data_IF_193664261705
#
_entry.id   IF_193664261705
#
_cell.length_a   1.000
_cell.length_b   1.000
_cell.length_c   1.000
_cell.angle_alpha   90.00
_cell.angle_beta   90.00
_cell.angle_gamma   90.00
#
_symmetry.space_group_name_H-M   'P 1'
#
loop_
_entity.id
_entity.type
_entity.pdbx_description
1 polymer ?
#
# COMPACT_ATOMS: atom_id res chain seq x y z
N UNK A 1 0.70 18.16 14.64
CA UNK A 1 1.07 16.77 13.85
C UNK A 1 2.44 16.84 12.82
N UNK A 2 3.29 15.57 13.21
CA UNK A 2 4.10 15.65 12.46
C UNK A 2 4.00 14.60 11.29
N UNK A 3 4.33 14.85 9.99
CA UNK A 3 4.43 13.50 9.30
C UNK A 3 5.81 13.20 8.87
N UNK A 4 5.77 11.61 9.13
CA UNK A 4 7.29 11.27 8.50
C UNK A 4 7.12 10.00 7.31
N UNK A 5 8.58 9.93 7.11
CA UNK A 5 8.35 9.06 6.00
C UNK A 5 9.38 7.97 6.56
N UNK A 6 9.02 6.47 5.54
CA UNK A 6 9.59 5.36 6.18
C UNK A 6 9.58 4.50 4.93
N UNK A 7 10.87 4.09 4.71
CA UNK A 7 10.47 2.94 3.95
C UNK A 7 11.22 1.07 4.32
N UNK A 8 11.05 0.04 3.07
CA UNK A 8 11.51 -1.07 4.21
C UNK A 8 11.09 -2.17 3.90
N UNK A 9 11.08 -3.27 4.21
CA UNK A 9 10.35 -4.82 3.80
C UNK A 9 9.73 -4.89 4.38
N UNK A 10 8.46 -5.77 4.29
CA UNK A 10 7.44 -6.22 4.80
C UNK A 10 7.00 -7.82 4.01
N UNK A 11 5.51 -7.81 4.80
CA UNK A 11 4.90 -8.99 4.14
C UNK A 11 3.75 -8.89 4.43
N UNK A 12 3.11 -9.48 3.45
CA UNK A 12 1.09 -9.27 3.64
C UNK A 12 0.88 -10.35 3.83
N UNK A 13 -0.62 -10.51 4.14
CA UNK A 13 -0.68 -11.75 5.28
C UNK A 13 -2.73 -12.04 4.36
N UNK A 14 -3.24 -12.88 4.22
CA UNK A 14 -4.86 -13.09 3.89
C UNK A 14 -5.37 -12.55 5.19
N UNK A 15 -6.20 -11.93 5.09
CA UNK A 15 -6.69 -12.06 6.63
C UNK A 15 -7.49 -13.85 6.94
N UNK A 16 -6.68 -13.79 8.77
CA UNK A 16 -7.15 -15.38 9.22
C UNK A 16 -6.20 -16.53 8.58
N UNK A 17 -5.07 -16.20 7.90
CA UNK A 17 -3.87 -16.49 6.96
C UNK A 17 -2.47 -16.36 8.08
N UNK A 18 -1.90 -17.51 8.95
CA UNK A 18 -0.67 -17.27 9.89
C UNK A 18 0.30 -17.20 8.41
N UNK A 19 0.36 -17.88 7.33
CA UNK A 19 1.24 -17.60 6.60
C UNK A 19 1.23 -16.49 5.75
N UNK A 20 2.34 -15.85 5.16
CA UNK A 20 2.72 -14.35 4.45
C UNK A 20 2.95 -15.18 2.79
N UNK A 21 1.82 -14.17 2.56
CA UNK A 21 1.34 -14.49 0.98
C UNK A 21 2.26 -13.59 0.23
N UNK A 22 2.82 -12.53 0.22
CA UNK A 22 4.13 -12.12 -0.51
C UNK A 22 4.94 -11.61 0.60
N UNK A 23 6.28 -11.02 -0.07
CA UNK A 23 6.97 -10.42 0.52
C UNK A 23 7.03 -8.70 -0.11
N UNK A 24 7.11 -8.00 0.59
CA UNK A 24 6.94 -6.54 -0.32
C UNK A 24 7.88 -5.05 0.19
N UNK A 25 8.08 -4.78 -0.61
CA UNK A 25 8.54 -3.52 -0.48
C UNK A 25 7.47 -2.07 -0.14
N UNK A 26 7.72 -1.34 0.83
CA UNK A 26 6.70 -0.49 0.55
C UNK A 26 7.67 1.31 0.82
N UNK A 27 6.95 2.43 0.77
CA UNK A 27 7.20 3.39 1.20
C UNK A 27 6.00 3.98 1.27
N UNK A 28 6.25 4.42 2.90
CA UNK A 28 4.76 4.97 3.66
C UNK A 28 5.15 6.35 3.95
N UNK A 29 4.35 7.07 3.84
CA UNK A 29 3.72 8.22 4.60
C UNK A 29 2.94 7.87 6.07
N UNK A 30 3.40 8.45 7.32
CA UNK A 30 3.18 8.53 8.59
C UNK A 30 2.75 9.82 9.25
N UNK A 31 1.67 9.57 10.26
CA UNK A 31 1.22 10.33 11.22
C UNK A 31 1.41 9.47 12.56
N UNK A 32 2.64 10.61 13.25
CA UNK A 32 2.51 10.60 14.84
C UNK A 32 0.92 10.42 15.39
N UNK A 33 0.42 9.16 16.30
CA UNK A 33 -0.50 9.05 17.50
C UNK A 33 -0.46 10.24 18.49
N UNK A 34 -1.90 10.32 18.96
CA UNK A 34 -1.77 11.35 20.00
C UNK A 34 -2.65 11.00 20.69
N UNK A 35 -3.15 11.70 22.06
CA UNK A 35 -3.96 11.02 22.97
C UNK A 35 -5.46 11.29 22.52
N UNK A 36 -5.81 11.76 20.66
CA UNK A 36 -7.09 12.23 20.32
C UNK A 36 -7.44 11.22 19.45
N UNK A 37 -5.95 10.75 18.65
CA UNK A 37 -6.19 10.02 17.24
C UNK A 37 -5.35 8.92 17.18
N UNK A 38 -5.63 7.91 16.44
CA UNK A 38 -4.41 6.62 16.03
C UNK A 38 -2.98 7.07 15.23
N UNK A 39 -2.41 6.55 14.88
CA UNK A 39 -1.48 6.38 13.81
C UNK A 39 -2.03 6.29 12.74
N UNK A 40 -1.80 6.82 11.57
CA UNK A 40 -2.19 6.29 10.31
C UNK A 40 -0.91 6.46 9.08
N UNK A 41 -0.93 5.57 8.36
CA UNK A 41 -0.31 5.76 6.94
C UNK A 41 -0.62 5.14 5.90
N UNK A 42 0.16 5.75 4.86
CA UNK A 42 -0.45 5.62 3.40
C UNK A 42 0.66 5.50 2.91
N UNK A 43 0.83 4.79 1.43
CA UNK A 43 1.44 5.30 0.48
C UNK A 43 1.73 3.70 -0.43
N UNK A 44 2.62 3.61 -0.89
CA UNK A 44 3.18 2.68 -1.62
C UNK A 44 4.03 0.82 -1.53
N UNK A 45 3.15 0.29 -1.93
CA UNK A 45 3.39 -1.03 -1.34
C UNK A 45 3.91 -1.51 -3.03
N UNK A 46 5.05 -2.12 -3.68
CA UNK A 46 5.62 -3.06 -4.57
C UNK A 46 5.43 -4.50 -4.34
N UNK A 47 5.09 -5.67 -4.49
CA UNK A 47 5.00 -6.77 -4.67
C UNK A 47 5.34 -7.64 -6.00
N UNK A 48 6.17 -8.45 -6.20
CA UNK A 48 6.83 -9.52 -6.62
C UNK A 48 5.93 -10.34 -7.28
N UNK A 49 4.55 -10.91 -6.47
CA UNK A 49 3.44 -11.45 -6.79
C UNK A 49 2.50 -10.49 -7.01
N UNK A 50 1.55 -10.81 -8.04
CA UNK A 50 0.19 -10.50 -8.23
C UNK A 50 -0.19 -10.93 -6.65
N UNK A 51 -1.23 -9.44 -6.18
CA UNK A 51 -1.98 -9.75 -5.18
C UNK A 51 -3.57 -9.15 -5.94
N UNK A 52 -4.77 -10.02 -5.42
CA UNK A 52 -5.93 -9.65 -6.02
C UNK A 52 -6.11 -8.50 -5.25
N UNK A 53 -7.56 -7.89 -5.60
CA UNK A 53 -7.82 -6.79 -4.86
C UNK A 53 -8.85 -7.32 -3.59
N UNK A 54 -8.40 -6.84 -2.26
CA UNK A 54 -9.03 -7.39 -0.64
C UNK A 54 -8.58 -6.49 0.29
N UNK A 55 -8.88 -6.86 1.27
CA UNK A 55 -8.45 -6.29 2.78
C UNK A 55 -7.57 -7.13 2.89
N UNK A 56 -5.97 -6.96 2.92
CA UNK A 56 -4.98 -7.73 3.74
C UNK A 56 -3.93 -7.09 5.42
N UNK A 57 -3.67 -8.21 5.42
CA UNK A 57 -2.92 -7.71 6.83
C UNK A 57 -1.57 -7.46 6.47
N UNK A 58 -1.23 -6.23 6.65
CA UNK A 58 0.68 -5.79 6.60
C UNK A 58 0.80 -5.91 7.69
N UNK A 59 2.24 -5.89 7.56
CA UNK A 59 3.82 -5.96 8.65
C UNK A 59 4.97 -5.64 8.15
N UNK A 60 5.63 -5.27 8.89
CA UNK A 60 6.56 -4.43 8.51
C UNK A 60 7.66 -5.43 9.81
N UNK A 61 9.26 -5.26 8.94
CA UNK A 61 9.92 -6.02 9.60
C UNK A 61 10.21 -5.42 11.12
N UNK A 62 9.63 -4.12 11.31
CA UNK A 62 9.87 -3.79 12.55
C UNK A 62 8.99 -4.68 14.01
N UNK A 63 7.83 -5.07 13.20
CA UNK A 63 6.98 -5.79 13.77
C UNK A 63 5.90 -4.97 13.94
N UNK A 64 5.35 -3.90 13.01
CA UNK A 64 4.10 -2.80 13.42
C UNK A 64 3.25 -3.49 12.16
N UNK A 65 1.97 -3.68 12.86
CA UNK A 65 1.20 -4.57 11.80
C UNK A 65 -0.35 -3.49 11.56
N UNK A 66 -0.91 -3.60 10.45
CA UNK A 66 -1.95 -2.71 9.77
C UNK A 66 -3.00 -3.24 8.78
N UNK A 67 -4.24 -3.03 9.20
CA UNK A 67 -5.03 -3.54 7.57
C UNK A 67 -4.76 -2.24 6.49
N UNK A 68 -4.73 -3.18 5.19
CA UNK A 68 -4.63 -2.65 3.79
C UNK A 68 -5.48 -2.74 2.87
N UNK A 69 -6.20 -1.92 2.56
CA UNK A 69 -6.72 -2.51 0.76
C UNK A 69 -5.99 -2.10 -0.07
N UNK A 70 -6.07 -3.17 -0.79
CA UNK A 70 -5.43 -2.83 -2.07
C UNK A 70 -6.45 -2.99 -3.20
N UNK A 71 -6.74 -2.23 -4.09
CA UNK A 71 -7.51 -1.63 -5.19
C UNK A 71 -7.06 -1.85 -6.41
N UNK A 72 -7.50 -2.12 -7.55
CA UNK A 72 -6.90 -2.39 -8.83
C UNK A 72 -7.47 -0.99 -9.42
N UNK A 73 -6.25 -0.06 -9.84
CA UNK A 73 -6.10 1.29 -10.21
C UNK A 73 -5.89 1.06 -12.04
N UNK A 74 -7.47 0.85 -12.76
CA UNK A 74 -7.26 0.91 -13.82
C UNK A 74 -6.52 2.74 -14.42
N UNK A 75 -5.81 2.56 -15.12
CA UNK A 75 -5.44 4.10 -15.81
C UNK A 75 -5.98 3.57 -17.06
N UNK A 76 -6.79 4.56 -17.16
CA UNK A 76 -7.42 5.06 -18.34
C UNK A 76 -6.12 5.72 -19.27
N UNK A 77 -5.64 5.36 -19.99
CA UNK A 77 -4.77 6.04 -21.04
C UNK A 77 -6.17 7.03 -21.58
N UNK A 78 -5.49 8.16 -21.43
CA UNK A 78 -6.67 8.71 -22.13
C UNK A 78 -5.77 9.11 -23.90
N UNK A 79 -5.54 8.80 -24.74
CA UNK A 79 -4.78 8.80 -25.38
C UNK A 79 -5.63 9.67 -26.48
N UNK A 80 -5.67 11.49 -26.66
CA UNK A 80 -5.78 12.51 -27.19
C UNK A 80 -5.65 12.42 -28.59
N UNK A 81 -6.30 11.56 -29.89
CA UNK A 81 -5.52 11.26 -31.34
C UNK A 81 -5.76 12.94 -31.24
N UNK A 82 -4.65 13.61 -31.82
CA UNK A 82 -4.85 14.70 -32.60
C UNK A 82 -5.01 14.11 -34.33
N UNK A 83 -6.40 15.01 -34.65
CA UNK A 83 -6.49 14.86 -35.81
C UNK A 83 -5.62 15.64 -36.92
N UNK A 84 -4.97 14.98 -37.70
CA UNK A 84 -4.29 15.29 -38.58
C UNK A 84 -5.82 15.51 -39.48
N UNK A 85 -5.85 17.71 -39.73
CA UNK A 85 -6.49 18.10 -40.73
C UNK A 85 -5.74 18.18 -42.41
N UNK A 86 -6.05 17.39 -43.30
CA UNK A 86 -5.75 17.30 -44.60
C UNK A 86 -6.27 18.42 -45.42
#
# INVERSE_FOLDING_TARGET
>A
MSIKYTSGLGHIYLKDVDKPLADVQYNLMETNSSQYTSAKWWGEITSSKELKPAEYIFEAEDGRKGSVVISLTTTRTQTSQIPLSG
#
